data_IF_742591041584
#
_entry.id   IF_742591041584
#
_cell.length_a   1.000
_cell.length_b   1.000
_cell.length_c   1.000
_cell.angle_alpha   90.00
_cell.angle_beta   90.00
_cell.angle_gamma   90.00
#
_symmetry.space_group_name_H-M   'P 1'
#
loop_
_entity.id
_entity.type
_entity.pdbx_description
1 polymer ?
#
# COMPACT_ATOMS: atom_id res chain seq x y z
N UNK A 1 -27.00 11.38 -20.81
CA UNK A 1 -25.48 11.02 -20.11
C UNK A 1 -24.91 12.37 -20.54
N UNK A 2 -24.15 13.16 -19.25
CA UNK A 2 -23.18 14.17 -19.96
C UNK A 2 -22.39 13.50 -20.36
N UNK A 3 -21.37 14.31 -21.43
CA UNK A 3 -20.04 13.70 -21.37
C UNK A 3 -18.98 13.56 -20.23
N UNK A 4 -18.42 12.57 -20.41
CA UNK A 4 -17.35 12.35 -19.67
C UNK A 4 -16.45 13.49 -19.05
N UNK A 5 -16.27 13.87 -17.76
CA UNK A 5 -15.51 15.22 -17.74
C UNK A 5 -14.01 14.88 -17.80
N UNK A 6 -12.81 15.61 -18.64
CA UNK A 6 -11.71 15.13 -18.08
C UNK A 6 -11.18 15.18 -16.91
N UNK A 7 -11.64 15.23 -15.45
CA UNK A 7 -12.01 14.87 -14.12
C UNK A 7 -11.84 13.48 -13.82
N UNK A 8 -12.35 12.74 -14.99
CA UNK A 8 -12.46 11.58 -14.70
C UNK A 8 -11.42 10.73 -15.12
N UNK A 9 -10.36 10.89 -15.87
CA UNK A 9 -9.33 10.40 -16.63
C UNK A 9 -8.37 9.44 -15.76
N UNK A 10 -8.14 9.75 -14.30
CA UNK A 10 -7.72 8.79 -13.34
C UNK A 10 -8.60 7.57 -13.23
N UNK A 11 -9.81 7.80 -12.94
CA UNK A 11 -10.91 6.79 -12.88
C UNK A 11 -11.19 5.86 -13.56
N UNK A 12 -11.30 6.75 -14.70
CA UNK A 12 -11.30 5.32 -16.36
C UNK A 12 -9.91 4.66 -16.26
N UNK A 13 -8.85 5.05 -15.89
CA UNK A 13 -7.25 4.68 -16.20
C UNK A 13 -7.25 3.60 -15.17
N UNK A 14 -7.81 3.28 -14.08
CA UNK A 14 -7.76 2.20 -12.70
C UNK A 14 -9.53 1.71 -12.79
N UNK A 15 -10.09 1.89 -13.61
CA UNK A 15 -11.73 1.34 -13.11
C UNK A 15 -12.23 0.95 -14.81
N UNK A 16 -11.69 1.77 -15.74
CA UNK A 16 -12.70 1.20 -17.50
C UNK A 16 -13.02 -0.33 -17.71
N UNK A 17 -11.99 -0.85 -17.41
CA UNK A 17 -11.29 -2.41 -17.50
C UNK A 17 -12.24 -3.45 -16.63
N UNK A 18 -12.85 -2.85 -15.56
CA UNK A 18 -13.57 -3.49 -14.41
C UNK A 18 -14.44 -4.42 -15.02
N UNK A 19 -14.51 -5.91 -15.10
CA UNK A 19 -15.26 -6.75 -15.24
C UNK A 19 -17.04 -7.05 -14.28
N UNK A 20 -17.54 -6.10 -14.27
CA UNK A 20 -18.61 -6.26 -13.12
C UNK A 20 -20.08 -6.67 -14.07
N UNK A 21 -20.01 -7.55 -14.91
CA UNK A 21 -21.02 -8.07 -15.76
C UNK A 21 -21.66 -7.56 -16.61
N UNK A 22 -21.77 -5.79 -16.37
CA UNK A 22 -22.75 -4.90 -16.67
C UNK A 22 -21.98 -3.63 -17.10
N UNK A 23 -21.68 -3.14 -18.31
CA UNK A 23 -21.29 -1.84 -18.36
C UNK A 23 -21.26 -0.93 -17.76
N UNK A 24 -22.50 -0.30 -17.15
CA UNK A 24 -23.41 0.66 -16.30
C UNK A 24 -22.74 0.76 -14.94
N UNK A 25 -22.39 -0.85 -14.32
CA UNK A 25 -22.03 -1.36 -13.40
C UNK A 25 -20.42 -0.66 -13.43
N UNK A 26 -19.12 -0.58 -14.28
CA UNK A 26 -18.24 -0.06 -14.76
C UNK A 26 -18.36 1.51 -14.39
N UNK A 27 -19.10 1.97 -15.64
CA UNK A 27 -19.36 3.33 -15.40
C UNK A 27 -19.81 4.09 -13.90
N UNK A 28 -20.74 3.23 -13.28
CA UNK A 28 -20.93 3.50 -11.81
C UNK A 28 -20.04 3.27 -10.71
N UNK A 29 -19.01 2.51 -10.83
CA UNK A 29 -17.70 2.50 -9.87
C UNK A 29 -17.00 3.24 -10.76
N UNK A 30 -16.61 4.32 -12.02
CA UNK A 30 -15.43 5.64 -12.02
C UNK A 30 -16.48 6.67 -11.66
N UNK A 31 -17.96 6.69 -11.58
CA UNK A 31 -18.36 7.81 -11.63
C UNK A 31 -18.49 8.03 -9.58
N UNK A 32 -18.42 6.97 -9.01
CA UNK A 32 -18.37 6.71 -7.36
C UNK A 32 -16.51 7.19 -7.41
N UNK A 33 -16.07 6.35 -7.89
CA UNK A 33 -14.20 6.71 -7.46
C UNK A 33 -13.83 8.15 -7.62
N UNK A 34 -14.19 8.72 -8.76
CA UNK A 34 -14.29 10.04 -8.80
C UNK A 34 -14.76 10.76 -8.28
N UNK A 35 -16.41 11.03 -7.54
CA UNK A 35 -16.41 11.73 -6.77
C UNK A 35 -16.38 11.56 -5.10
N UNK A 36 -15.92 10.43 -4.85
CA UNK A 36 -15.45 9.90 -3.47
C UNK A 36 -13.36 10.41 -3.49
N UNK A 37 -13.07 10.41 -4.61
CA UNK A 37 -11.80 10.86 -4.31
C UNK A 37 -11.50 12.24 -4.19
N UNK A 38 -12.66 12.93 -4.77
CA UNK A 38 -12.82 14.85 -4.73
C UNK A 38 -13.21 15.01 -3.37
N UNK A 39 -13.76 14.21 -2.43
CA UNK A 39 -13.64 13.87 -0.69
C UNK A 39 -13.67 13.09 -0.39
N UNK A 40 -12.35 12.33 0.03
CA UNK A 40 -11.80 10.72 0.17
C UNK A 40 -12.43 10.75 1.83
N UNK A 41 -12.41 11.91 2.67
CA UNK A 41 -12.86 11.99 4.13
C UNK A 41 -13.78 12.34 4.69
N UNK A 42 -14.94 12.84 3.28
CA UNK A 42 -16.20 13.15 3.73
C UNK A 42 -17.00 11.73 3.96
N UNK A 43 -17.83 12.13 4.63
CA UNK A 43 -19.48 11.17 4.66
C UNK A 43 -20.16 10.40 3.21
N UNK A 44 -20.59 9.78 2.74
CA UNK A 44 -21.36 9.44 1.54
C UNK A 44 -22.23 10.12 1.45
N UNK A 45 -23.51 10.58 2.38
CA UNK A 45 -24.12 11.56 1.80
C UNK A 45 -23.71 13.07 1.52
N UNK A 46 -22.15 13.47 2.30
CA UNK A 46 -21.38 14.51 1.42
C UNK A 46 -20.49 14.76 0.47
N UNK A 47 -20.07 13.31 0.32
CA UNK A 47 -19.03 13.11 -0.90
C UNK A 47 -20.14 13.04 -2.68
N UNK A 48 -21.72 12.33 -2.26
CA UNK A 48 -22.23 12.26 -3.16
C UNK A 48 -22.47 13.60 -3.76
N UNK A 49 -22.87 14.59 -2.77
CA UNK A 49 -23.98 15.93 -2.99
C UNK A 49 -25.05 16.12 -3.58
N UNK A 50 -26.01 14.74 -3.99
CA UNK A 50 -27.33 14.94 -4.68
C UNK A 50 -27.28 12.93 -3.98
N UNK A 51 -29.36 13.40 -3.90
CA UNK A 51 -29.84 11.93 -3.31
C UNK A 51 -29.52 10.87 -4.79
N UNK A 52 -29.60 11.42 -5.92
CA UNK A 52 -29.73 10.35 -6.84
C UNK A 52 -28.29 9.48 -7.08
N UNK A 53 -26.90 10.09 -6.91
CA UNK A 53 -25.43 9.48 -6.90
C UNK A 53 -25.64 8.85 -5.72
N UNK A 54 -25.92 9.53 -4.05
CA UNK A 54 -26.28 8.93 -2.62
C UNK A 54 -26.76 7.16 -2.98
N UNK A 55 -28.27 7.27 -3.66
CA UNK A 55 -28.71 6.08 -3.10
C UNK A 55 -27.92 5.36 -4.51
N UNK A 56 -27.42 5.57 -5.95
CA UNK A 56 -26.92 4.89 -6.64
C UNK A 56 -25.57 3.99 -5.84
N UNK A 57 -24.85 4.88 -5.21
CA UNK A 57 -23.82 4.60 -4.08
C UNK A 57 -24.29 3.52 -3.07
N UNK A 58 -25.30 3.70 -2.52
CA UNK A 58 -25.96 2.32 -1.40
C UNK A 58 -26.27 1.10 -2.75
N UNK A 59 -26.88 1.08 -3.64
CA UNK A 59 -27.11 0.01 -4.70
C UNK A 59 -26.14 -0.49 -4.90
N UNK A 60 -25.12 0.37 -5.09
CA UNK A 60 -23.56 -0.02 -5.95
C UNK A 60 -23.45 -1.30 -4.87
N UNK A 61 -22.67 -0.67 -2.98
CA UNK A 61 -21.98 -1.52 -1.93
C UNK A 61 -23.15 -2.56 -1.89
N UNK A 62 -24.70 -2.78 -2.49
CA UNK A 62 -25.42 -3.62 -1.65
C UNK A 62 -25.84 -4.85 -2.51
N UNK A 63 -25.22 -4.83 -3.83
CA UNK A 63 -25.34 -5.14 -4.72
C UNK A 63 -24.53 -6.57 -4.60
N UNK A 64 -25.11 -7.75 -4.20
CA UNK A 64 -24.53 -9.23 -3.63
C UNK A 64 -23.82 -9.84 -5.17
N UNK A 65 -23.65 -9.24 -6.17
CA UNK A 65 -22.92 -9.99 -7.71
C UNK A 65 -22.02 -9.30 -7.78
N UNK A 66 -21.62 -8.32 -6.79
CA UNK A 66 -19.94 -7.26 -7.06
C UNK A 66 -19.70 -8.42 -5.92
N UNK A 67 -18.36 -8.86 -6.34
CA UNK A 67 -17.38 -9.27 -5.15
C UNK A 67 -16.21 -8.17 -4.88
N UNK A 68 -15.86 -8.05 -3.75
CA UNK A 68 -14.46 -7.07 -3.57
C UNK A 68 -13.38 -6.90 -4.53
N UNK A 69 -12.79 -8.24 -4.60
CA UNK A 69 -11.91 -8.44 -5.77
C UNK A 69 -12.11 -7.93 -7.61
N UNK A 70 -13.23 -7.95 -7.63
CA UNK A 70 -14.04 -7.55 -9.36
C UNK A 70 -13.54 -6.05 -9.01
N UNK A 71 -13.80 -5.44 -7.94
CA UNK A 71 -13.58 -3.93 -8.33
C UNK A 71 -11.84 -3.64 -7.80
N UNK A 72 -11.17 -4.49 -7.66
CA UNK A 72 -9.67 -4.37 -7.39
C UNK A 72 -8.84 -5.11 -8.65
N UNK A 73 -9.59 -5.79 -9.23
CA UNK A 73 -8.86 -6.46 -10.48
C UNK A 73 -8.60 -5.17 -11.45
N UNK A 74 -9.38 -4.64 -12.08
CA UNK A 74 -9.02 -3.32 -12.88
C UNK A 74 -7.85 -2.71 -12.45
N UNK A 75 -7.78 -2.13 -11.61
CA UNK A 75 -6.63 -1.03 -10.99
C UNK A 75 -5.49 -2.17 -10.86
N UNK A 76 -5.24 -3.54 -10.38
CA UNK A 76 -4.28 -4.37 -10.79
C UNK A 76 -3.83 -4.49 -11.89
N UNK A 77 -4.44 -4.74 -12.52
CA UNK A 77 -4.70 -4.56 -14.73
C UNK A 77 -3.61 -3.51 -14.46
N UNK A 78 -4.41 -2.16 -14.64
CA UNK A 78 -4.07 -0.55 -14.68
C UNK A 78 -2.63 -0.62 -13.73
N UNK A 79 -2.27 -1.46 -12.85
CA UNK A 79 -0.92 -1.51 -12.28
C UNK A 79 0.40 -2.05 -13.34
N UNK A 80 0.21 -3.10 -13.96
CA UNK A 80 1.03 -3.63 -14.58
C UNK A 80 1.87 -3.06 -15.78
N UNK A 81 1.22 -1.93 -16.57
CA UNK A 81 2.01 -0.72 -17.25
C UNK A 81 3.22 -0.23 -16.13
N UNK A 82 2.80 0.31 -15.27
CA UNK A 82 3.86 1.07 -14.48
C UNK A 82 4.86 -0.19 -13.85
N UNK A 83 4.38 -1.09 -13.38
CA UNK A 83 5.76 -2.24 -12.84
C UNK A 83 6.37 -2.68 -14.11
N UNK A 84 6.08 -2.82 -15.26
CA UNK A 84 7.23 -3.08 -16.82
C UNK A 84 7.99 -2.10 -16.64
N UNK A 85 7.99 -0.96 -16.40
CA UNK A 85 8.99 0.44 -16.46
C UNK A 85 10.05 0.10 -15.46
N UNK A 86 9.93 -0.95 -14.59
CA UNK A 86 11.02 -0.61 -13.54
C UNK A 86 11.45 -2.22 -13.07
N UNK A 87 13.08 -1.97 -13.16
CA UNK A 87 13.56 -3.47 -13.28
C UNK A 87 13.44 -3.74 -11.80
N UNK A 88 13.29 -3.70 -10.94
CA UNK A 88 12.94 -4.34 -9.68
C UNK A 88 11.88 -3.44 -8.89
N UNK A 89 10.89 -4.53 -8.32
CA UNK A 89 9.31 -4.05 -7.46
C UNK A 89 9.34 -4.86 -6.57
N UNK A 90 9.49 -4.36 -5.48
CA UNK A 90 9.14 -4.96 -3.88
C UNK A 90 7.75 -4.77 -3.64
N UNK A 91 7.25 -6.01 -3.63
CA UNK A 91 5.84 -6.44 -3.02
C UNK A 91 5.72 -6.08 -2.09
N UNK A 92 5.48 -5.47 -0.82
CA UNK A 92 5.07 -5.39 0.14
C UNK A 92 3.73 -5.60 0.71
N UNK A 93 3.90 -6.26 1.72
CA UNK A 93 2.36 -6.75 2.66
C UNK A 93 2.57 -6.44 4.08
N UNK A 94 1.45 -6.39 4.26
CA UNK A 94 1.15 -6.53 5.65
C UNK A 94 -1.00 -6.50 6.28
N UNK A 95 -0.77 -6.08 7.32
CA UNK A 95 -2.51 -6.44 7.66
C UNK A 95 -2.54 -5.32 8.57
N UNK A 96 -3.87 -4.86 8.04
CA UNK A 96 -4.22 -3.83 9.28
C UNK A 96 -5.71 -3.99 9.84
N UNK A 97 -5.83 -3.99 10.79
CA UNK A 97 -7.58 -4.12 11.39
C UNK A 97 -8.10 -2.79 11.36
N UNK A 98 -9.70 -2.52 10.84
CA UNK A 98 -10.46 -1.46 10.78
C UNK A 98 -11.30 -1.68 11.11
N UNK A 99 -11.74 -0.34 12.39
CA UNK A 99 -12.75 -0.92 13.46
C UNK A 99 -13.55 0.36 13.40
N UNK A 100 -14.92 -0.60 13.62
CA UNK A 100 -16.15 -0.41 13.71
C UNK A 100 -17.13 -0.53 15.00
N UNK A 101 -16.30 -0.87 15.58
CA UNK A 101 -16.66 -0.44 17.04
C UNK A 101 -17.96 0.32 17.39
N UNK A 102 -17.55 1.85 17.37
CA UNK A 102 -18.29 2.79 17.25
C UNK A 102 -19.67 2.48 16.62
N UNK A 103 -19.92 1.89 15.27
CA UNK A 103 -21.30 1.22 14.77
C UNK A 103 -21.76 0.29 14.82
N UNK A 104 -22.54 -0.06 15.99
CA UNK A 104 -23.46 -0.73 16.89
C UNK A 104 -24.34 -1.57 15.95
N UNK A 105 -24.81 -0.51 14.87
CA UNK A 105 -25.90 -1.16 13.75
C UNK A 105 -25.62 -2.00 12.81
N UNK A 106 -24.22 -1.56 12.54
CA UNK A 106 -23.33 -2.65 11.08
C UNK A 106 -23.10 -4.38 11.73
N UNK A 107 -23.96 -5.05 11.08
CA UNK A 107 -23.88 -6.72 11.12
C UNK A 107 -22.38 -7.12 10.17
N UNK A 108 -22.60 -8.45 10.54
CA UNK A 108 -21.33 -8.62 10.25
C UNK A 108 -20.22 -8.99 10.60
N UNK A 109 -19.65 -8.02 11.33
CA UNK A 109 -18.48 -7.39 11.79
C UNK A 109 -17.98 -8.93 12.91
N UNK A 110 -16.67 -9.25 12.38
CA UNK A 110 -15.73 -9.83 13.23
C UNK A 110 -15.03 -9.09 14.57
N UNK A 111 -14.75 -9.99 15.51
CA UNK A 111 -13.63 -9.46 16.56
C UNK A 111 -12.44 -9.13 16.09
N UNK A 112 -11.79 -8.24 16.63
CA UNK A 112 -10.28 -7.23 16.18
C UNK A 112 -9.51 -8.33 17.45
N UNK A 113 -8.01 -7.46 17.04
CA UNK A 113 -6.90 -8.22 17.90
C UNK A 113 -7.50 -8.07 19.82
N UNK A 114 -8.07 -6.61 19.78
CA UNK A 114 -8.51 -6.44 21.43
C UNK A 114 -10.50 -7.28 21.13
N UNK A 115 -10.76 -8.24 22.28
CA UNK A 115 -11.94 -8.71 21.99
C UNK A 115 -13.07 -7.92 22.61
N UNK A 116 -12.93 -6.43 22.74
CA UNK A 116 -14.23 -5.63 22.87
C UNK A 116 -14.43 -4.91 21.36
N UNK A 117 -13.55 -5.21 20.80
CA UNK A 117 -13.39 -4.38 19.39
C UNK A 117 -13.83 -5.44 17.75
N UNK A 118 -14.80 -4.93 17.38
CA UNK A 118 -15.60 -5.32 16.12
C UNK A 118 -15.09 -4.97 14.81
N UNK A 119 -14.67 -5.86 13.86
CA UNK A 119 -14.54 -5.08 12.02
C UNK A 119 -13.98 -5.69 11.70
N UNK A 120 -13.10 -5.66 10.47
CA UNK A 120 -12.68 -5.90 9.56
C UNK A 120 -11.14 -6.19 9.04
N UNK A 121 -10.83 -7.46 8.72
CA UNK A 121 -8.95 -7.32 8.20
C UNK A 121 -8.79 -7.32 7.48
N UNK A 122 -7.82 -6.29 7.03
CA UNK A 122 -7.59 -5.94 5.29
C UNK A 122 -6.23 -6.65 5.62
N UNK A 123 -5.93 -7.47 4.16
CA UNK A 123 -4.52 -7.67 4.19
C UNK A 123 -3.99 -7.01 2.81
N UNK A 124 -3.07 -6.41 3.06
CA UNK A 124 -2.92 -5.77 1.08
C UNK A 124 -1.31 -6.25 0.89
N UNK A 125 -0.93 -6.43 -0.89
CA UNK A 125 0.17 -6.02 -1.03
C UNK A 125 0.22 -4.84 -1.81
N UNK A 126 1.32 -4.00 -1.46
CA UNK A 126 1.52 -3.09 -2.25
C UNK A 126 2.95 -3.21 -3.45
N UNK A 127 2.98 -2.85 -4.73
CA UNK A 127 3.93 -2.77 -5.21
C UNK A 127 4.70 -1.19 -5.05
N UNK A 128 6.57 -1.45 -4.79
CA UNK A 128 7.06 -0.32 -4.77
C UNK A 128 8.35 -0.69 -5.76
N UNK A 129 8.46 0.51 -6.09
CA UNK A 129 10.15 0.48 -6.55
C UNK A 129 11.33 0.84 -5.34
N UNK A 130 12.15 0.83 -5.34
CA UNK A 130 13.31 0.51 -4.31
C UNK A 130 13.75 1.79 -3.56
N UNK A 131 13.15 3.20 -4.82
CA UNK A 131 12.93 4.58 -4.10
C UNK A 131 11.59 4.64 -3.33
N UNK A 132 10.80 3.86 -3.15
CA UNK A 132 9.82 3.75 -2.44
C UNK A 132 8.27 4.37 -3.29
N UNK A 133 8.47 4.89 -4.69
CA UNK A 133 7.18 5.32 -4.96
C UNK A 133 5.95 3.45 -5.38
N UNK A 134 5.33 4.23 -4.49
CA UNK A 134 4.15 2.94 -4.65
C UNK A 134 3.59 2.78 -5.66
N UNK A 135 3.71 1.81 -6.86
CA UNK A 135 3.07 1.62 -8.38
C UNK A 135 1.76 1.38 -8.66
N UNK A 136 1.43 0.36 -7.33
CA UNK A 136 -0.16 -0.04 -7.24
C UNK A 136 -0.69 -0.86 -5.76
N UNK A 137 -1.99 -1.46 -6.16
CA UNK A 137 -1.86 -2.46 -5.24
C UNK A 137 -1.77 -3.90 -6.07
N UNK A 138 -1.19 -4.81 -5.84
CA UNK A 138 -1.12 -6.52 -6.57
C UNK A 138 -2.33 -7.17 -5.83
N UNK A 139 -2.54 -6.87 -4.73
CA UNK A 139 -3.78 -7.98 -3.91
C UNK A 139 -3.93 -7.30 -2.76
N UNK A 140 -5.32 -7.67 -2.30
CA UNK A 140 -6.15 -7.25 -1.02
C UNK A 140 -7.11 -8.40 -0.57
N UNK A 141 -7.09 -8.74 0.72
CA UNK A 141 -8.34 -9.33 0.75
C UNK A 141 -8.98 -8.89 2.10
N UNK A 142 -10.11 -8.79 2.30
CA UNK A 142 -10.90 -7.67 3.46
C UNK A 142 -11.71 -9.40 3.54
N UNK A 143 -11.72 -9.42 5.30
CA UNK A 143 -12.63 -10.08 5.77
C UNK A 143 -12.91 -9.96 7.08
N UNK A 144 -13.93 -10.71 7.46
CA UNK A 144 -14.01 -10.50 8.78
C UNK A 144 -13.71 -11.84 9.36
N UNK A 145 -13.58 -11.75 11.30
CA UNK A 145 -13.32 -13.33 11.77
C UNK A 145 -14.62 -13.81 12.30
N UNK A 146 -14.42 -15.20 12.15
CA UNK A 146 -15.58 -15.81 12.64
C UNK A 146 -15.39 -15.51 14.32
N UNK A 147 -16.31 -15.13 15.56
CA UNK A 147 -16.28 -15.27 16.55
C UNK A 147 -16.48 -16.49 17.14
N UNK A 148 -16.30 -17.41 16.86
CA UNK A 148 -16.40 -19.01 16.87
C UNK A 148 -15.36 -19.99 16.83
N UNK A 149 -13.94 -19.08 16.03
CA UNK A 149 -12.50 -19.48 15.69
C UNK A 149 -12.00 -18.69 17.37
N UNK A 150 -12.70 -17.96 17.80
CA UNK A 150 -11.83 -17.22 19.01
C UNK A 150 -11.44 -18.52 20.40
N UNK A 151 -10.19 -18.63 20.57
CA UNK A 151 -9.80 -19.77 21.72
C UNK A 151 -9.77 -20.96 21.15
N UNK A 152 -9.65 -21.26 20.01
CA UNK A 152 -8.81 -22.44 19.01
C UNK A 152 -7.78 -22.41 18.61
N UNK A 153 -6.59 -22.23 19.22
CA UNK A 153 -5.21 -22.38 19.36
C UNK A 153 -4.88 -23.77 19.82
N UNK A 154 -5.38 -24.42 19.77
CA UNK A 154 -4.90 -26.01 20.38
C UNK A 154 -4.89 -26.54 18.98
N UNK A 155 -5.70 -26.55 18.39
CA UNK A 155 -6.12 -26.89 17.23
C UNK A 155 -5.35 -26.47 15.88
N UNK A 156 -4.90 -25.16 15.89
CA UNK A 156 -4.77 -24.55 15.06
C UNK A 156 -3.28 -25.29 14.30
N UNK A 157 -2.17 -25.71 14.90
CA UNK A 157 -1.05 -26.35 14.89
C UNK A 157 -0.98 -27.36 13.55
N UNK A 158 -2.23 -28.31 13.69
CA UNK A 158 -3.07 -29.06 12.96
C UNK A 158 -3.46 -28.84 11.86
N UNK A 159 -4.19 -28.04 11.51
CA UNK A 159 -4.94 -27.64 10.34
C UNK A 159 -3.81 -26.99 9.46
N UNK A 160 -4.19 -27.62 8.39
CA UNK A 160 -3.42 -26.50 6.51
C UNK A 160 -3.65 -25.49 6.87
N UNK A 161 -2.00 -24.88 5.83
CA UNK A 161 -2.09 -22.87 5.76
C UNK A 161 -3.34 -22.61 5.20
N UNK A 162 -4.38 -23.54 4.56
CA UNK A 162 -5.52 -23.17 3.34
C UNK A 162 -6.57 -22.83 4.81
N UNK A 163 -6.67 -23.65 5.75
CA UNK A 163 -7.42 -23.12 6.90
C UNK A 163 -7.34 -22.26 7.53
N UNK A 164 -5.84 -21.16 7.77
CA UNK A 164 -5.12 -20.38 8.79
C UNK A 164 -5.73 -18.96 7.99
N UNK A 165 -5.46 -18.34 8.75
CA UNK A 165 -5.26 -16.45 8.21
C UNK A 165 -3.82 -16.53 7.86
N UNK A 166 -3.08 -17.69 8.12
CA UNK A 166 -1.54 -17.26 7.81
C UNK A 166 -1.56 -17.95 5.92
N UNK A 167 -2.49 -18.06 6.04
CA UNK A 167 -2.67 -17.95 3.95
C UNK A 167 -3.06 -17.34 3.32
N UNK A 168 -2.92 -15.74 3.98
CA UNK A 168 -2.81 -14.39 3.53
C UNK A 168 -1.73 -14.16 2.94
N UNK A 169 -0.62 -14.64 3.61
CA UNK A 169 0.80 -14.44 3.13
C UNK A 169 1.22 -14.98 1.76
N UNK A 170 0.96 -16.48 1.54
CA UNK A 170 0.88 -17.25 0.37
C UNK A 170 -0.05 -16.08 -0.80
N UNK A 171 -1.22 -16.04 -0.49
CA UNK A 171 -1.78 -15.46 -1.53
C UNK A 171 -1.41 -13.81 -1.95
N UNK A 172 -0.60 -13.18 -1.00
CA UNK A 172 0.27 -12.35 -1.34
C UNK A 172 1.54 -12.65 -2.33
N UNK A 173 2.20 -13.73 -2.25
CA UNK A 173 3.49 -14.44 -2.98
C UNK A 173 2.86 -14.26 -3.87
N UNK A 174 1.77 -15.31 -4.40
CA UNK A 174 1.07 -15.82 -5.50
C UNK A 174 0.69 -14.28 -6.57
N UNK A 175 0.45 -13.35 -5.76
CA UNK A 175 0.51 -11.76 -6.69
C UNK A 175 1.38 -11.70 -7.25
N UNK A 176 2.23 -11.84 -6.27
CA UNK A 176 3.75 -11.09 -6.83
C UNK A 176 4.45 -12.01 -7.90
N UNK A 177 3.73 -13.38 -7.89
CA UNK A 177 4.32 -14.81 -9.25
C UNK A 177 2.94 -13.98 -10.08
N UNK A 178 2.21 -13.64 -10.30
CA UNK A 178 1.22 -13.43 -11.13
C UNK A 178 1.86 -12.03 -11.84
N UNK A 179 1.66 -10.99 -11.38
CA UNK A 179 2.68 -9.79 -11.06
C UNK A 179 4.06 -10.13 -12.65
N UNK A 180 4.86 -11.35 -11.88
CA UNK A 180 6.17 -11.62 -12.69
C UNK A 180 6.06 -11.94 -14.11
N UNK A 181 4.81 -12.88 -14.28
CA UNK A 181 3.98 -13.07 -15.36
C UNK A 181 3.36 -12.69 -16.28
N UNK A 182 2.76 -11.36 -15.54
CA UNK A 182 2.34 -10.24 -16.95
C UNK A 182 3.88 -8.84 -17.29
N UNK A 183 4.79 -9.23 -16.25
CA UNK A 183 5.71 -8.33 -16.68
C UNK A 183 7.49 -8.96 -16.39
N UNK A 184 7.69 -9.67 -17.29
CA UNK A 184 8.99 -10.84 -17.83
C UNK A 184 9.95 -10.28 -17.17
N UNK A 185 10.09 -8.92 -17.72
CA UNK A 185 11.20 -8.76 -17.30
C UNK A 185 11.66 -7.69 -16.25
N UNK A 186 10.51 -7.62 -15.20
CA UNK A 186 10.37 -7.05 -13.94
C UNK A 186 11.30 -8.03 -12.46
N UNK A 187 12.04 -8.26 -12.17
CA UNK A 187 12.50 -8.94 -11.07
C UNK A 187 10.98 -8.53 -9.68
N UNK A 188 10.50 -9.51 -9.17
CA UNK A 188 9.76 -9.15 -7.88
C UNK A 188 10.21 -9.59 -6.70
N UNK A 189 10.39 -8.94 -5.48
CA UNK A 189 10.64 -9.32 -3.86
C UNK A 189 9.84 -9.03 -3.07
N UNK A 190 9.04 -10.41 -2.10
CA UNK A 190 8.00 -10.51 -1.35
C UNK A 190 8.52 -9.99 -0.39
N UNK A 191 8.29 -8.48 0.15
CA UNK A 191 8.67 -8.16 1.49
C UNK A 191 7.54 -8.01 2.72
N UNK A 192 8.01 -9.32 3.97
CA UNK A 192 6.84 -9.48 4.86
C UNK A 192 7.59 -9.06 6.37
N UNK A 193 7.01 -8.93 7.20
CA UNK A 193 6.97 -8.47 8.61
C UNK A 193 7.29 -9.99 9.26
N UNK A 194 7.39 -10.12 10.42
CA UNK A 194 7.07 -10.68 11.62
C UNK A 194 6.32 -12.02 11.13
N UNK A 195 4.88 -11.65 10.93
CA UNK A 195 4.07 -12.54 10.89
C UNK A 195 3.79 -13.12 9.76
N UNK A 196 4.95 -12.70 8.50
CA UNK A 196 5.08 -13.75 7.25
C UNK A 196 6.49 -15.07 7.67
N UNK A 197 7.01 -14.89 8.53
CA UNK A 197 7.61 -15.77 9.09
C UNK A 197 7.01 -17.27 9.30
N UNK A 198 6.62 -17.59 8.47
CA UNK A 198 6.17 -19.27 7.94
C UNK A 198 6.86 -19.96 6.90
N UNK A 199 6.66 -21.44 7.80
CA UNK A 199 7.47 -21.99 6.43
C UNK A 199 7.18 -22.26 5.17
N UNK A 200 6.17 -22.26 4.93
CA UNK A 200 5.25 -22.77 3.51
C UNK A 200 5.15 -21.39 2.76
N UNK A 201 5.97 -20.10 3.52
CA UNK A 201 6.32 -19.08 2.34
C UNK A 201 7.47 -18.96 1.99
N UNK A 202 8.38 -19.00 3.36
CA UNK A 202 9.59 -19.77 3.10
C UNK A 202 9.97 -20.58 1.95
N UNK A 203 9.02 -21.99 2.10
CA UNK A 203 9.64 -22.77 0.84
C UNK A 203 8.55 -22.81 -0.03
N UNK A 204 7.73 -21.57 -0.62
CA UNK A 204 7.13 -21.49 -1.77
C UNK A 204 7.70 -21.64 -3.19
N UNK A 205 7.35 -22.91 -3.55
CA UNK A 205 8.76 -22.81 -5.03
C UNK A 205 8.08 -21.28 -6.08
N UNK A 206 9.26 -21.22 -6.80
CA UNK A 206 9.29 -19.92 -7.15
C UNK A 206 10.08 -19.99 -8.45
N UNK A 207 9.71 -19.20 -9.68
CA UNK A 207 10.35 -19.47 -10.79
C UNK A 207 11.51 -17.85 -10.17
N UNK A 208 12.54 -17.96 -11.35
CA UNK A 208 13.72 -16.93 -11.69
C UNK A 208 12.81 -15.65 -11.48
N UNK A 209 13.35 -14.61 -10.59
CA UNK A 209 12.91 -13.54 -10.50
C UNK A 209 11.74 -12.87 -9.69
N UNK A 210 11.41 -13.87 -8.93
CA UNK A 210 10.75 -13.92 -7.79
C UNK A 210 11.41 -13.86 -6.26
N UNK A 211 11.86 -13.25 -5.79
CA UNK A 211 12.64 -13.51 -4.28
C UNK A 211 11.71 -13.18 -3.45
N UNK A 212 11.94 -13.37 -1.96
CA UNK A 212 11.31 -13.20 -0.20
C UNK A 212 12.55 -12.45 -0.19
N UNK A 213 11.81 -11.71 1.33
CA UNK A 213 12.82 -10.71 2.52
C UNK A 213 11.82 -10.69 3.42
N UNK A 214 12.00 -11.57 4.62
CA UNK A 214 10.90 -11.95 5.26
C UNK A 214 12.07 -11.57 6.53
N UNK A 215 11.32 -10.64 7.61
CA UNK A 215 11.95 -10.92 8.70
C UNK A 215 11.43 -11.98 9.97
N UNK A 216 12.68 -12.32 10.31
CA UNK A 216 12.47 -13.64 10.95
C UNK A 216 11.62 -13.42 12.82
N UNK A 217 10.86 -14.28 12.60
CA UNK A 217 9.98 -14.65 14.32
C UNK A 217 10.51 -15.67 15.11
N UNK A 218 10.98 -16.30 14.54
CA UNK A 218 11.43 -17.75 15.51
C UNK A 218 12.78 -17.93 14.90
N UNK A 219 13.39 -18.54 16.26
CA UNK A 219 14.54 -19.10 16.22
C UNK A 219 14.46 -20.45 15.35
N UNK A 220 14.75 -20.57 13.85
CA UNK A 220 14.32 -21.76 13.21
C UNK A 220 15.58 -22.69 13.36
N UNK A 221 15.35 -24.04 13.21
CA UNK A 221 16.69 -24.91 13.06
C UNK A 221 17.26 -24.78 11.84
N UNK A 222 18.56 -24.67 11.59
CA UNK A 222 19.43 -25.09 10.56
C UNK A 222 19.97 -26.24 10.38
N UNK A 223 21.22 -26.21 9.63
CA UNK A 223 21.71 -27.10 9.11
C UNK A 223 23.75 -27.28 9.34
N UNK A 224 23.19 -25.59 10.54
CA UNK A 224 24.85 -25.35 10.70
C UNK A 224 24.84 -26.24 12.16
N UNK A 225 26.10 -26.13 12.34
CA UNK A 225 26.72 -26.20 13.66
C UNK A 225 26.41 -25.26 15.12
N UNK A 226 25.87 -24.40 14.95
CA UNK A 226 25.05 -23.89 15.80
C UNK A 226 23.46 -23.91 16.18
N UNK A 227 23.37 -24.85 14.76
CA UNK A 227 22.14 -25.45 14.81
C UNK A 227 20.81 -24.52 14.77
N UNK A 228 20.81 -23.23 15.13
CA UNK A 228 19.31 -22.66 14.88
C UNK A 228 20.22 -20.56 14.36
N UNK A 229 18.93 -20.26 13.77
CA UNK A 229 19.30 -18.95 13.16
C UNK A 229 20.19 -18.06 13.62
N UNK A 230 19.57 -17.85 14.70
CA UNK A 230 20.21 -16.24 15.58
C UNK A 230 21.61 -16.63 15.97
N UNK A 231 21.88 -17.55 16.43
CA UNK A 231 23.14 -18.30 16.46
C UNK A 231 24.72 -18.41 15.29
N UNK A 232 23.61 -19.18 14.47
CA UNK A 232 24.67 -19.21 13.02
C UNK A 232 24.88 -17.84 12.64
N UNK A 233 23.80 -16.46 12.58
CA UNK A 233 24.18 -15.38 12.21
C UNK A 233 25.02 -15.09 13.17
N UNK A 234 24.87 -14.68 14.49
CA UNK A 234 25.90 -14.18 15.81
C UNK A 234 27.13 -14.06 15.45
N UNK A 235 27.48 -15.60 15.54
CA UNK A 235 28.61 -16.70 14.81
C UNK A 235 29.58 -15.79 13.89
N UNK A 236 29.16 -14.50 12.60
CA UNK A 236 29.01 -14.12 11.45
C UNK A 236 30.32 -12.71 12.21
N UNK A 237 31.45 -12.72 11.38
CA UNK A 237 31.76 -11.03 11.75
C UNK A 237 30.83 -9.82 11.90
N UNK A 238 31.21 -8.89 12.29
CA UNK A 238 30.80 -7.67 11.51
C UNK A 238 31.47 -7.36 10.24
N UNK A 239 30.61 -6.92 9.26
CA UNK A 239 31.81 -6.55 7.98
C UNK A 239 30.95 -5.17 7.67
N UNK A 240 29.97 -5.03 8.58
CA UNK A 240 29.90 -3.35 7.80
C UNK A 240 28.96 -2.46 8.86
N UNK A 241 28.45 -1.06 9.32
CA UNK A 241 27.85 -0.87 10.03
C UNK A 241 26.61 0.11 8.80
N UNK A 242 25.65 -0.07 9.78
CA UNK A 242 24.21 0.51 8.69
C UNK A 242 23.73 1.28 9.74
N UNK A 243 23.82 3.07 9.43
CA UNK A 243 22.88 3.84 10.29
C UNK A 243 21.22 3.83 9.90
N UNK A 244 20.64 4.17 10.81
CA UNK A 244 19.06 4.56 10.93
C UNK A 244 18.51 5.94 11.69
N UNK A 245 17.62 6.54 10.99
CA UNK A 245 17.20 7.60 11.57
C UNK A 245 15.91 6.59 12.72
N UNK A 246 16.28 6.67 13.84
CA UNK A 246 14.81 6.76 14.51
C UNK A 246 13.92 7.65 15.01
N UNK A 247 13.08 7.90 14.53
CA UNK A 247 11.78 8.82 15.13
C UNK A 247 11.99 9.35 16.58
N UNK A 248 11.21 10.13 16.90
CA UNK A 248 10.77 10.33 18.33
C UNK A 248 9.54 9.42 18.56
N UNK A 249 9.70 8.91 19.94
CA UNK A 249 8.95 7.64 20.01
C UNK A 249 8.13 8.57 21.73
N UNK A 250 7.55 8.90 22.00
CA UNK A 250 6.68 9.31 23.47
C UNK A 250 7.63 10.39 23.62
N UNK A 251 8.40 10.05 24.77
CA UNK A 251 9.27 10.81 25.32
C UNK A 251 10.54 10.76 24.82
N UNK A 252 10.68 9.84 24.05
CA UNK A 252 12.43 9.71 23.39
C UNK A 252 12.46 10.50 22.62
N UNK A 253 13.52 11.35 22.31
CA UNK A 253 14.04 12.44 21.02
C UNK A 253 14.54 11.43 20.36
N UNK A 254 14.40 11.80 18.74
CA UNK A 254 15.30 11.47 17.56
C UNK A 254 16.32 11.09 17.84
N UNK A 255 16.46 9.89 17.15
CA UNK A 255 18.23 9.79 17.39
C UNK A 255 18.49 8.92 16.13
N UNK A 256 20.07 9.40 16.09
CA UNK A 256 20.68 8.07 14.86
C UNK A 256 21.42 6.55 15.57
N UNK A 257 20.78 5.95 15.00
CA UNK A 257 21.11 4.20 15.78
C UNK A 257 22.34 3.69 15.09
N UNK A 258 23.69 3.50 14.97
CA UNK A 258 24.19 2.41 14.54
C UNK A 258 24.13 0.62 14.38
N UNK A 259 23.88 0.24 13.56
CA UNK A 259 23.34 -1.20 13.55
C UNK A 259 24.95 -2.50 12.51
N UNK A 260 25.54 -3.09 14.09
CA UNK A 260 26.60 -3.76 13.08
C UNK A 260 25.78 -4.52 12.02
N UNK A 261 25.49 -4.94 10.91
CA UNK A 261 25.88 -5.92 10.05
C UNK A 261 26.76 -7.57 10.04
N UNK A 262 25.79 -8.29 9.65
CA UNK A 262 26.83 -9.90 9.95
C UNK A 262 25.42 -9.98 8.61
N UNK A 263 25.78 -11.18 8.01
CA UNK A 263 25.18 -12.12 6.86
C UNK A 263 25.88 -13.19 6.71
N UNK A 264 25.20 -14.54 6.45
CA UNK A 264 25.49 -15.81 5.47
C UNK A 264 24.39 -16.54 5.18
N UNK A 265 24.88 -17.60 4.11
CA UNK A 265 24.16 -18.30 3.56
C UNK A 265 23.67 -19.48 4.95
N UNK A 266 22.34 -20.18 4.77
CA UNK A 266 22.08 -20.58 5.75
C UNK A 266 20.72 -22.05 5.04
N UNK A 267 20.85 -23.13 5.38
CA UNK A 267 19.25 -24.01 5.13
C UNK A 267 18.84 -24.04 6.42
N UNK A 268 17.53 -24.30 6.22
CA UNK A 268 16.67 -24.45 7.45
C UNK A 268 16.16 -25.81 7.43
N UNK A 269 15.65 -26.64 8.43
CA UNK A 269 15.33 -27.29 8.17
C UNK A 269 13.37 -27.35 8.73
N UNK A 270 13.29 -28.62 7.57
CA UNK A 270 11.26 -28.48 8.15
C UNK A 270 11.41 -28.37 9.52
N UNK A 271 9.86 -28.03 9.66
CA UNK A 271 9.41 -28.06 11.19
C UNK A 271 9.64 -29.62 11.49
N UNK A 272 9.48 -29.78 12.69
CA UNK A 272 9.86 -31.32 13.57
C UNK A 272 7.96 -31.82 13.56
N UNK A 273 7.16 -30.89 13.61
CA UNK A 273 6.40 -31.78 14.33
C UNK A 273 5.28 -31.98 12.75
N UNK A 274 6.36 -31.40 11.51
CA UNK A 274 5.86 -31.80 10.43
C UNK A 274 6.09 -32.80 9.39
N UNK A 275 7.05 -33.57 10.08
CA UNK A 275 8.26 -34.90 9.76
C UNK A 275 7.59 -35.49 8.52
N UNK A 276 6.31 -36.25 8.97
CA UNK A 276 5.78 -36.75 8.12
C UNK A 276 5.06 -36.16 6.26
N UNK A 277 4.99 -34.71 6.52
CA UNK A 277 4.63 -34.01 5.13
C UNK A 277 6.07 -34.54 4.19
N UNK A 278 7.37 -34.85 4.65
CA UNK A 278 8.58 -35.01 3.96
C UNK A 278 8.99 -33.91 3.25
N UNK A 279 8.83 -32.59 3.99
CA UNK A 279 8.90 -30.95 3.01
C UNK A 279 10.11 -31.35 2.80
N UNK A 280 11.22 -30.13 2.08
CA UNK A 280 12.61 -30.03 1.95
C UNK A 280 13.25 -28.89 2.82
N UNK A 281 14.28 -28.94 3.10
CA UNK A 281 15.01 -28.09 3.50
C UNK A 281 14.95 -26.66 2.22
N UNK A 282 15.23 -25.61 2.89
CA UNK A 282 15.02 -24.52 2.48
C UNK A 282 16.42 -23.84 2.53
N UNK A 283 17.08 -23.26 1.51
CA UNK A 283 18.04 -22.69 1.31
C UNK A 283 17.74 -21.58 1.17
N UNK A 284 18.41 -20.10 1.94
CA UNK A 284 18.30 -18.69 2.03
C UNK A 284 19.53 -18.21 2.40
N UNK A 285 19.56 -17.00 2.54
CA UNK A 285 20.60 -15.91 3.28
C UNK A 285 20.01 -14.96 4.64
N UNK A 286 20.57 -14.85 5.46
CA UNK A 286 20.14 -14.46 6.69
C UNK A 286 21.29 -13.63 6.67
N UNK A 287 20.60 -11.48 6.55
CA UNK A 287 20.90 -10.38 7.45
C UNK A 287 20.33 -9.91 8.48
N UNK A 288 21.75 -9.52 9.20
CA UNK A 288 21.35 -9.68 10.79
C UNK A 288 21.64 -7.87 11.21
N UNK A 289 20.78 -6.82 11.33
CA UNK A 289 21.34 -5.66 11.59
C UNK A 289 20.97 -5.25 13.04
N UNK A 290 22.20 -4.94 14.24
CA UNK A 290 21.39 -4.65 15.42
C UNK A 290 22.32 -3.72 16.03
N UNK A 291 21.52 -2.98 16.54
CA UNK A 291 22.57 -2.02 17.81
C UNK A 291 22.81 -2.46 19.05
N UNK A 292 24.12 -2.27 18.91
CA UNK A 292 24.88 -2.74 19.62
C UNK A 292 25.28 -2.17 20.89
N UNK A 293 25.15 -1.17 20.80
CA UNK A 293 25.41 0.06 21.86
C UNK A 293 24.02 0.89 22.71
N UNK A 294 22.90 0.38 22.47
CA UNK A 294 21.36 0.99 22.45
C UNK A 294 21.59 2.03 23.86
N UNK A 295 20.97 3.62 24.05
CA UNK A 295 20.80 4.18 25.32
C UNK A 295 20.21 3.16 26.30
N UNK A 296 21.00 3.95 27.53
CA UNK A 296 20.21 3.00 28.37
C UNK A 296 18.76 3.18 28.90
N UNK A 297 18.16 2.10 28.73
CA UNK A 297 16.63 1.73 29.36
C UNK A 297 15.84 1.77 27.46
N UNK A 298 16.52 1.52 26.79
CA UNK A 298 16.21 1.49 25.63
C UNK A 298 16.35 0.22 25.04
N UNK A 299 15.42 -0.53 24.44
CA UNK A 299 15.09 -1.24 24.06
C UNK A 299 16.20 -1.45 22.29
N UNK A 300 17.38 -2.52 21.98
CA UNK A 300 18.40 -2.17 20.95
C UNK A 300 17.43 -2.59 19.79
N UNK A 301 17.78 -2.17 18.32
CA UNK A 301 17.08 -2.15 17.39
C UNK A 301 17.79 -3.54 16.98
N UNK A 302 16.99 -4.34 16.40
CA UNK A 302 17.57 -5.90 15.79
C UNK A 302 16.29 -6.08 14.73
N UNK A 303 16.90 -6.22 13.59
CA UNK A 303 16.48 -6.88 12.52
C UNK A 303 17.26 -8.11 11.69
N UNK A 304 16.15 -9.39 12.20
CA UNK A 304 16.74 -10.79 11.19
C UNK A 304 16.33 -10.66 10.12
N UNK A 305 16.42 -11.00 8.79
CA UNK A 305 16.10 -11.02 7.73
C UNK A 305 16.50 -12.52 7.34
N UNK A 306 15.38 -13.16 6.83
CA UNK A 306 15.51 -14.14 5.71
C UNK A 306 15.28 -14.04 4.14
N UNK A 307 16.20 -14.23 3.20
CA UNK A 307 15.65 -14.11 1.97
C UNK A 307 16.16 -15.01 1.11
N UNK A 308 15.84 -15.38 0.20
CA UNK A 308 16.00 -15.66 -1.01
C UNK A 308 17.25 -15.42 -2.13
N UNK A 309 17.22 -13.91 -2.06
CA UNK A 309 18.26 -12.85 -2.73
C UNK A 309 19.38 -13.51 -2.38
N UNK A 310 20.52 -13.89 -2.42
CA UNK A 310 21.64 -13.23 -2.32
C UNK A 310 22.54 -12.67 -2.34
N UNK A 311 23.48 -12.96 -0.99
CA UNK A 311 24.43 -11.54 -0.13
C UNK A 311 25.59 -12.38 0.26
N UNK A 312 26.54 -11.65 -0.60
CA UNK A 312 27.61 -11.81 -1.23
C UNK A 312 28.41 -10.70 -0.93
N UNK A 313 28.37 -9.11 -0.74
CA UNK A 313 29.03 -8.20 -0.56
C UNK A 313 28.21 -7.23 0.72
N UNK A 314 29.09 -6.20 1.20
CA UNK A 314 28.34 -5.43 1.87
C UNK A 314 27.20 -4.51 1.31
N UNK A 315 27.52 -3.85 0.00
CA UNK A 315 26.18 -3.36 -0.51
C UNK A 315 24.90 -4.33 -0.43
N UNK A 316 25.00 -5.46 -0.77
CA UNK A 316 24.01 -6.29 -0.90
C UNK A 316 23.30 -6.47 0.08
N UNK A 317 23.71 -6.51 1.22
CA UNK A 317 23.29 -6.59 2.90
C UNK A 317 22.60 -5.61 2.88
N UNK A 318 23.27 -4.26 2.84
CA UNK A 318 23.09 -2.88 3.01
C UNK A 318 21.44 -2.88 1.83
N UNK A 319 21.38 -3.09 0.71
CA UNK A 319 20.48 -3.08 -0.11
C UNK A 319 19.14 -3.72 0.44
N UNK A 320 19.52 -4.87 0.85
CA UNK A 320 18.23 -5.63 1.63
C UNK A 320 17.67 -5.10 2.97
N UNK A 321 18.54 -4.38 3.74
CA UNK A 321 17.82 -3.81 4.97
C UNK A 321 17.32 -2.11 4.43
N UNK A 322 17.46 -1.87 3.04
CA UNK A 322 16.68 -0.18 3.02
C UNK A 322 15.62 -1.20 1.90
N UNK A 323 15.48 -2.30 1.63
CA UNK A 323 14.38 -2.70 0.43
C UNK A 323 13.26 -3.36 2.02
N UNK A 324 14.00 -3.65 2.69
CA UNK A 324 12.99 -4.08 4.04
C UNK A 324 12.44 -3.06 4.66
N UNK A 325 13.02 -1.92 4.88
CA UNK A 325 12.53 -0.56 5.64
C UNK A 325 11.47 0.11 4.32
N UNK A 326 11.27 -0.14 3.38
CA UNK A 326 10.18 0.35 1.83
C UNK A 326 9.11 -0.62 2.94
N UNK A 327 9.24 -1.57 4.12
CA UNK A 327 8.09 -1.66 4.63
C UNK A 327 7.26 -0.79 4.97
N UNK A 328 7.76 0.03 5.72
CA UNK A 328 6.94 1.47 6.42
C UNK A 328 6.05 2.14 5.51
N UNK A 329 6.11 1.85 3.84
CA UNK A 329 5.17 2.62 3.30
C UNK A 329 3.98 1.73 3.31
N UNK A 330 3.88 0.56 3.60
CA UNK A 330 2.30 0.39 3.81
C UNK A 330 1.50 0.68 4.93
N UNK A 331 2.41 1.32 6.01
CA UNK A 331 1.86 1.62 7.50
C UNK A 331 1.40 3.64 7.02
N UNK A 332 2.49 4.04 6.24
CA UNK A 332 2.07 5.11 5.55
C UNK A 332 0.72 5.08 4.47
N UNK A 333 0.07 4.33 4.20
CA UNK A 333 -0.61 4.02 3.43
C UNK A 333 -1.50 3.53 3.85
N UNK A 334 -1.62 2.59 5.08
CA UNK A 334 -2.96 2.32 6.13
C UNK A 334 -3.41 3.71 6.40
N UNK A 335 -2.57 4.47 7.29
CA UNK A 335 -2.37 5.78 7.64
C UNK A 335 -3.51 6.73 6.52
N UNK A 336 -3.43 6.90 5.25
CA UNK A 336 -4.50 7.68 4.43
C UNK A 336 -5.31 6.83 4.06
N UNK A 337 -5.92 5.54 3.89
CA UNK A 337 -6.93 4.96 4.17
C UNK A 337 -7.69 5.14 5.28
N UNK A 338 -7.16 4.96 6.99
CA UNK A 338 -7.70 5.56 8.17
C UNK A 338 -8.04 7.08 8.38
N UNK A 339 -7.31 7.28 8.51
CA UNK A 339 -7.16 9.03 8.78
C UNK A 339 -7.58 9.98 7.36
N UNK A 340 -6.98 9.45 6.25
CA UNK A 340 -7.50 10.44 5.02
C UNK A 340 -8.86 10.35 4.73
N UNK A 341 -8.95 8.96 4.18
CA UNK A 341 -9.97 8.52 3.69
C UNK A 341 -11.33 8.20 5.03
N UNK A 342 -10.62 8.15 6.44
CA UNK A 342 -11.90 8.06 7.08
C UNK A 342 -12.63 6.86 7.05
N UNK A 343 -12.59 5.79 6.38
CA UNK A 343 -12.51 4.04 6.19
C UNK A 343 -13.07 3.74 6.82
N UNK A 344 -13.54 3.73 8.22
CA UNK A 344 -13.81 3.06 9.35
C UNK A 344 -14.93 4.27 9.81
N UNK A 345 -15.06 5.68 9.84
CA UNK A 345 -16.05 6.36 9.91
C UNK A 345 -17.55 5.78 8.62
N UNK A 346 -17.28 5.09 7.80
CA UNK A 346 -18.32 4.33 6.80
C UNK A 346 -19.17 4.31 7.14
N UNK A 347 -20.43 4.30 6.93
CA UNK A 347 -21.78 4.13 7.94
C UNK A 347 -22.69 3.03 6.72
N UNK A 348 -21.86 1.83 6.91
CA UNK A 348 -22.89 0.58 5.85
C UNK A 348 -23.40 -0.45 6.68
N UNK A 349 -24.54 -0.55 6.41
CA UNK A 349 -25.32 -1.82 7.42
C UNK A 349 -24.79 -3.06 7.51
N UNK A 350 -23.40 -3.63 6.47
CA UNK A 350 -23.47 -4.85 6.65
C UNK A 350 -21.83 -4.67 6.38
N UNK A 351 -20.82 -6.03 7.06
CA UNK A 351 -19.58 -6.18 6.70
C UNK A 351 -19.12 -6.57 4.94
N UNK A 352 -20.80 -7.31 4.17
CA UNK A 352 -20.05 -7.19 3.05
C UNK A 352 -20.03 -6.14 2.69
N UNK A 353 -21.19 -5.07 2.37
CA UNK A 353 -21.29 -3.66 2.52
C UNK A 353 -19.63 -2.75 2.46
N UNK A 354 -19.22 -3.13 3.59
CA UNK A 354 -17.99 -2.65 3.87
C UNK A 354 -16.77 -3.20 3.57
N UNK A 355 -16.97 -4.40 2.95
CA UNK A 355 -16.04 -5.20 2.38
C UNK A 355 -15.80 -4.99 0.42
N UNK A 356 -17.23 -4.52 -0.17
CA UNK A 356 -17.31 -3.98 -1.23
C UNK A 356 -17.07 -2.24 -1.41
N UNK A 357 -16.64 -1.37 -0.24
CA UNK A 357 -16.49 -0.38 -0.22
C UNK A 357 -14.66 0.15 0.17
N UNK A 358 -14.68 -0.94 0.52
CA UNK A 358 -13.15 -1.17 1.20
C UNK A 358 -11.82 -0.71 -0.22
N UNK A 359 -11.97 -2.00 -1.32
CA UNK A 359 -10.94 -1.42 -2.30
C UNK A 359 -11.27 -0.30 -3.22
N UNK A 360 -12.22 0.08 -3.09
CA UNK A 360 -12.46 1.46 -3.96
C UNK A 360 -11.35 2.63 -3.23
N UNK A 361 -11.83 2.68 -1.94
CA UNK A 361 -11.29 3.52 -0.77
C UNK A 361 -9.53 2.92 -0.93
N UNK A 362 -9.42 1.82 -1.05
CA UNK A 362 -7.93 1.34 -1.14
C UNK A 362 -7.17 2.19 -2.24
N UNK A 363 -7.73 2.30 -3.55
CA UNK A 363 -7.15 2.86 -5.05
C UNK A 363 -7.11 4.35 -4.15
N UNK A 364 -8.52 5.18 -4.02
CA UNK A 364 -8.44 6.51 -3.52
C UNK A 364 -6.72 6.65 -2.68
N UNK A 365 -6.67 5.84 -1.63
CA UNK A 365 -5.93 6.14 -0.73
C UNK A 365 -4.28 6.06 -1.47
N UNK A 366 -4.29 4.80 -2.08
CA UNK A 366 -3.12 4.72 -3.10
C UNK A 366 -2.61 6.17 -4.00
N UNK A 367 -3.84 6.70 -4.60
CA UNK A 367 -3.24 7.61 -5.88
C UNK A 367 -2.77 8.98 -4.53
N UNK A 368 -3.30 9.11 -3.74
CA UNK A 368 -3.19 10.11 -2.90
C UNK A 368 -1.19 9.63 -2.32
N UNK A 369 -0.79 8.36 -2.26
CA UNK A 369 -0.08 8.06 -1.33
C UNK A 369 1.33 7.94 -2.54
N UNK A 370 0.64 7.67 -4.08
CA UNK A 370 1.33 7.74 -5.72
C UNK A 370 2.03 8.94 -5.44
N UNK A 371 0.80 10.00 -5.99
CA UNK A 371 1.39 11.68 -5.78
C UNK A 371 2.15 12.39 -4.91
N UNK A 372 2.33 12.02 -3.63
CA UNK A 372 3.28 12.61 -2.50
C UNK A 372 4.61 11.90 -2.82
N UNK A 373 4.71 10.58 -2.97
CA UNK A 373 6.02 9.77 -3.36
C UNK A 373 6.30 10.03 -4.70
N UNK A 374 5.88 10.09 -5.60
CA UNK A 374 6.27 10.00 -7.32
C UNK A 374 6.97 11.64 -7.20
N UNK A 375 6.22 12.59 -6.30
CA UNK A 375 7.07 14.02 -6.63
C UNK A 375 8.12 14.21 -5.77
N UNK A 376 8.61 13.56 -4.76
CA UNK A 376 10.05 13.27 -4.70
C UNK A 376 10.91 12.87 -5.40
N UNK A 377 10.54 11.46 -5.68
CA UNK A 377 11.12 10.61 -7.02
C UNK A 377 11.71 11.29 -8.52
N UNK A 378 10.48 11.95 -9.23
CA UNK A 378 10.86 12.32 -9.93
C UNK A 378 10.60 13.94 -9.97
N UNK A 379 11.12 14.97 -9.27
CA UNK A 379 10.61 16.39 -9.03
C UNK A 379 10.60 16.71 -10.40
N UNK A 380 11.29 17.13 -10.94
CA UNK A 380 11.71 17.92 -11.75
C UNK A 380 10.42 16.96 -13.26
N UNK A 381 10.18 16.37 -13.27
CA UNK A 381 9.19 15.77 -14.11
C UNK A 381 8.12 16.59 -14.32
N UNK A 382 7.62 17.06 -15.60
CA UNK A 382 6.43 18.03 -15.85
C UNK A 382 5.24 17.02 -14.86
N UNK A 383 4.31 18.33 -14.29
CA UNK A 383 3.28 17.92 -13.59
C UNK A 383 2.17 17.21 -14.17
N UNK A 384 2.06 17.10 -15.38
CA UNK A 384 1.22 16.41 -16.44
C UNK A 384 1.12 14.78 -15.98
N UNK A 385 2.38 14.16 -15.16
CA UNK A 385 2.59 13.30 -15.10
C UNK A 385 1.37 12.65 -13.73
N UNK A 386 0.69 13.52 -13.52
CA UNK A 386 -0.17 13.54 -12.13
C UNK A 386 -1.57 14.16 -12.30
N UNK A 387 -1.13 15.34 -12.85
CA UNK A 387 -2.35 15.95 -12.74
C UNK A 387 -2.67 16.38 -14.59
N UNK A 388 -4.26 16.81 -14.70
CA UNK A 388 -4.97 16.63 -15.92
C UNK A 388 -4.41 18.12 -16.37
N UNK A 389 -4.37 18.45 -17.71
CA UNK A 389 -4.72 19.75 -18.04
C UNK A 389 -5.56 20.91 -17.35
N UNK A 390 -6.86 20.32 -16.85
CA UNK A 390 -7.63 21.60 -16.05
C UNK A 390 -7.01 21.67 -14.50
N UNK A 391 -6.43 20.61 -14.09
CA UNK A 391 -6.33 20.55 -12.70
C UNK A 391 -4.99 21.40 -12.09
N UNK A 392 -4.05 21.25 -13.55
CA UNK A 392 -2.63 22.36 -12.87
C UNK A 392 -3.09 23.60 -13.48
N UNK A 393 -3.52 23.81 -14.43
CA UNK A 393 -4.05 25.32 -14.94
C UNK A 393 -5.07 25.91 -13.97
N UNK A 394 -5.99 25.15 -12.99
CA UNK A 394 -6.99 25.79 -12.10
C UNK A 394 -5.81 26.64 -10.61
N UNK A 395 -5.07 25.19 -10.33
CA UNK A 395 -3.81 25.04 -9.20
C UNK A 395 -3.27 26.64 -9.31
N UNK A 396 -2.33 26.70 -11.09
CA UNK A 396 -1.44 27.86 -11.33
C UNK A 396 -2.15 28.93 -10.97
N UNK A 397 -3.61 29.42 -11.19
CA UNK A 397 -4.42 30.62 -11.39
C UNK A 397 -4.63 30.83 -9.99
N UNK A 398 -5.34 29.60 -9.06
CA UNK A 398 -5.24 29.95 -7.58
C UNK A 398 -4.05 30.21 -6.97
N UNK A 399 -2.99 29.76 -7.08
CA UNK A 399 -2.05 29.94 -6.09
C UNK A 399 -1.50 31.49 -6.53
N UNK A 400 -1.05 31.65 -8.44
CA UNK A 400 -0.59 33.04 -8.65
C UNK A 400 -1.60 33.90 -8.72
N UNK A 401 -3.12 34.06 -8.46
CA UNK A 401 -4.11 35.14 -8.18
C UNK A 401 -3.61 35.72 -10.10
N UNK A 402 -3.78 34.76 -11.06
CA UNK A 402 -3.89 34.60 -12.25
C UNK A 402 -4.62 34.28 -13.11
N UNK A 403 -5.07 35.22 -14.38
CA UNK A 403 -6.37 34.52 -14.68
C UNK A 403 -6.05 33.62 -15.77
N UNK A 404 -4.66 33.41 -16.20
CA UNK A 404 -4.03 32.57 -17.24
C UNK A 404 -3.08 31.74 -16.61
N UNK A 405 -2.51 31.24 -17.02
CA UNK A 405 -2.05 29.86 -16.81
C UNK A 405 -0.77 29.87 -17.94
N UNK A 406 0.38 29.19 -17.90
CA UNK A 406 1.58 29.83 -18.36
C UNK A 406 1.62 28.63 -19.48
N UNK A 407 1.99 28.58 -20.71
CA UNK A 407 1.44 27.73 -21.94
C UNK A 407 2.50 26.28 -21.05
N UNK A 408 3.46 26.16 -20.38
CA UNK A 408 4.14 24.97 -20.00
C UNK A 408 3.58 24.55 -18.72
N UNK A 409 3.64 23.37 -18.34
CA UNK A 409 3.11 22.74 -17.30
C UNK A 409 4.37 22.89 -16.60
N UNK A 410 4.01 23.33 -14.51
CA UNK A 410 5.34 23.15 -13.91
C UNK A 410 5.44 22.07 -13.67
N UNK A 411 7.14 21.90 -12.78
CA UNK A 411 7.40 20.66 -12.47
C UNK A 411 6.26 19.88 -11.59
N UNK A 412 6.84 19.05 -11.44
CA UNK A 412 5.93 18.00 -10.60
C UNK A 412 6.15 18.33 -9.13
N UNK A 413 7.43 19.04 -8.78
CA UNK A 413 7.14 19.10 -7.04
C UNK A 413 6.82 20.63 -6.70
N UNK A 414 6.63 21.52 -7.78
CA UNK A 414 6.23 22.96 -7.77
C UNK A 414 4.56 22.43 -7.61
N UNK A 415 3.91 21.91 -8.39
CA UNK A 415 2.35 21.21 -8.36
C UNK A 415 2.38 20.75 -6.81
N UNK A 416 3.15 19.58 -6.56
CA UNK A 416 2.51 19.01 -5.35
C UNK A 416 2.78 19.94 -4.40
N UNK A 417 3.84 20.74 -4.27
CA UNK A 417 4.19 21.73 -2.96
C UNK A 417 2.71 23.11 -3.05
N UNK A 418 1.98 23.30 -3.96
CA UNK A 418 0.71 24.18 -4.25
C UNK A 418 -0.03 23.05 -4.03
N UNK A 419 -0.33 22.13 -4.02
CA UNK A 419 -1.47 21.50 -3.30
C UNK A 419 -1.18 21.06 -2.47
N UNK A 420 -0.22 20.99 -1.43
CA UNK A 420 0.16 21.03 0.18
C UNK A 420 -0.11 22.80 0.82
N UNK A 421 0.17 23.65 -0.22
CA UNK A 421 -0.06 25.01 -0.29
C UNK A 421 -2.10 25.11 0.67
N UNK A 422 -2.77 25.08 -0.54
CA UNK A 422 -4.33 24.42 -0.49
C UNK A 422 -4.55 23.66 0.92
N UNK A 423 -3.57 22.68 1.15
CA UNK A 423 -4.20 21.91 2.62
C UNK A 423 -3.69 21.63 3.60
N UNK A 424 -2.76 23.08 3.77
CA UNK A 424 -2.35 24.07 4.88
C UNK A 424 -0.93 23.87 4.57
N UNK A 425 0.05 23.51 4.26
CA UNK A 425 1.08 23.80 4.00
C UNK A 425 1.98 25.03 4.21
N UNK A 426 2.76 25.42 4.94
CA UNK A 426 3.32 26.50 5.09
C UNK A 426 4.63 26.44 4.47
N UNK A 427 5.64 25.35 4.42
CA UNK A 427 6.85 25.34 3.76
C UNK A 427 8.01 26.46 3.95
N UNK A 428 8.04 26.61 5.14
CA UNK A 428 8.92 27.40 6.25
C UNK A 428 9.86 26.56 6.04
N UNK A 429 10.98 27.06 6.29
CA UNK A 429 13.00 26.42 6.33
C UNK A 429 12.56 25.23 7.18
N UNK A 430 12.67 24.21 6.89
CA UNK A 430 12.96 22.97 7.87
C UNK A 430 11.26 22.19 7.46
N UNK A 431 10.73 22.43 6.86
CA UNK A 431 8.94 22.03 7.17
C UNK A 431 9.23 20.53 6.05
N UNK A 432 10.65 20.31 5.55
CA UNK A 432 10.55 19.37 4.52
C UNK A 432 9.84 19.08 3.27
N UNK A 433 9.63 18.04 3.01
CA UNK A 433 8.67 17.75 1.72
C UNK A 433 7.40 17.45 2.46
N UNK A 434 6.35 17.71 1.82
CA UNK A 434 5.05 17.94 2.20
C UNK A 434 4.60 16.28 2.43
N UNK A 435 4.29 16.34 3.60
CA UNK A 435 3.38 15.00 3.81
C UNK A 435 1.86 14.46 3.31
N UNK A 436 1.78 13.31 3.33
CA UNK A 436 0.27 12.62 2.67
C UNK A 436 -0.95 13.62 3.53
N UNK A 437 -0.91 14.23 4.98
CA UNK A 437 -1.70 14.99 4.97
C UNK A 437 -2.33 16.13 5.13
N UNK A 438 -1.22 16.96 3.96
CA UNK A 438 -1.69 18.24 3.37
C UNK A 438 -1.82 18.05 1.95
N UNK A 439 -1.47 16.87 1.95
CA UNK A 439 -1.81 16.52 -0.11
C UNK A 439 -3.44 16.04 0.09
N UNK A 440 -3.82 15.29 0.89
CA UNK A 440 -5.24 15.06 0.78
C UNK A 440 -6.49 16.09 1.02
N UNK A 441 -6.01 16.69 2.09
CA UNK A 441 -6.83 18.15 1.88
C UNK A 441 -6.56 18.99 1.03
N UNK A 442 -5.07 19.26 0.05
CA UNK A 442 -5.17 19.92 -1.14
C UNK A 442 -5.78 19.81 -1.84
N UNK A 443 -5.50 18.26 -2.15
CA UNK A 443 -6.68 17.83 -3.62
C UNK A 443 -8.10 17.74 -3.22
N UNK A 444 -8.53 17.81 -2.28
CA UNK A 444 -10.27 18.69 -2.07
C UNK A 444 -10.38 19.72 -2.17
N UNK A 445 -9.56 20.97 -2.03
CA UNK A 445 -9.20 22.49 -2.42
C UNK A 445 -9.28 21.95 -4.18
N UNK A 446 -8.26 21.56 -4.49
CA UNK A 446 -8.05 21.75 -6.23
C UNK A 446 -9.02 20.96 -6.81
N UNK A 447 -9.67 20.17 -6.17
CA UNK A 447 -11.35 20.19 -6.95
C UNK A 447 -12.35 20.91 -7.14
N UNK A 448 -12.54 21.48 -6.32
CA UNK A 448 -13.50 22.35 -6.12
C UNK A 448 -13.03 23.82 -6.74
N UNK A 449 -11.44 24.27 -7.00
CA UNK A 449 -11.03 24.88 -7.70
C UNK A 449 -11.00 24.38 -9.43
N UNK A 450 -10.95 23.29 -9.59
CA UNK A 450 -10.97 22.82 -11.19
C UNK A 450 -12.07 22.82 -11.95
N UNK A 451 -13.40 22.46 -10.65
CA UNK A 451 -14.74 22.68 -11.11
C UNK A 451 -15.16 24.32 -11.69
N UNK A 452 -14.57 25.26 -10.33
CA UNK A 452 -14.83 26.83 -10.81
C UNK A 452 -14.04 26.55 -12.41
N UNK A 453 -12.91 26.67 -12.21
CA UNK A 453 -12.19 26.85 -13.37
C UNK A 453 -12.62 26.70 -14.56
N UNK A 454 -13.34 25.26 -14.75
CA UNK A 454 -14.04 25.22 -15.87
C UNK A 454 -15.27 25.78 -16.32
N UNK A 455 -16.01 26.08 -15.24
CA UNK A 455 -16.83 26.80 -15.34
C UNK A 455 -16.83 28.49 -15.73
N UNK A 456 -16.00 29.05 -15.45
CA UNK A 456 -15.73 30.29 -15.69
C UNK A 456 -14.84 30.50 -17.16
N UNK A 457 -14.01 29.53 -17.45
CA UNK A 457 -13.01 29.87 -19.00
C UNK A 457 -14.16 29.63 -19.60
N UNK A 458 -14.38 30.90 -20.82
CA UNK A 458 -14.68 30.82 -22.22
C UNK A 458 -14.54 30.05 -22.68
N UNK A 459 -16.21 29.22 -23.14
CA UNK A 459 -16.21 27.93 -24.06
C UNK A 459 -14.90 28.09 -25.51
N UNK A 460 -13.81 28.00 -25.95
CA UNK A 460 -12.96 28.19 -26.75
C UNK A 460 -13.70 27.68 -28.21
N UNK A 461 -13.92 28.63 -29.15
CA UNK A 461 -14.73 28.38 -30.33
C UNK A 461 -14.19 27.06 -30.58
N UNK A 462 -15.19 26.31 -31.18
CA UNK A 462 -15.42 25.23 -32.16
C UNK A 462 -14.52 25.14 -33.05
N UNK A 463 -13.50 24.88 -33.57
CA UNK A 463 -12.54 25.12 -34.65
C UNK A 463 -13.43 24.00 -35.80
N UNK A 464 -14.12 24.99 -36.81
CA UNK A 464 -15.17 24.67 -37.74
C UNK A 464 -14.20 24.14 -38.42
N UNK A 465 -14.34 22.71 -38.45
CA UNK A 465 -13.91 21.84 -39.93
C UNK A 465 -14.55 22.24 -41.14
N UNK A 466 -13.79 22.98 -41.51
CA UNK A 466 -13.50 23.51 -43.11
C UNK A 466 -13.61 21.90 -43.83
N UNK A 467 -14.57 21.66 -44.82
CA UNK A 467 -14.33 20.67 -45.46
C UNK A 467 -13.65 20.25 -46.31
#
# INVERSE_FOLDING_TARGET
>A
MPPCSDDDVWAVTEFAEAELGDARRTQRLIALATVLAQRPGASLPEACGDDAMLKAAYRFFDNVALEPQDLLDSHIGATFPRLATVPLVLAVQDTTELDWTAHPATTGLGPLGHSAHRGLLVHTTLAFTPERVPLGILAQQVWARDPDDIGKRATRKQRPIAEKESQKWLTSVEAALAARRACPQTRFVSVGDREADVYDVLAVERPAGVDLLIRAAWDRCVTHAERYVWATVAAQPVEATATIQVPRRGAQPPRTAPLAVRWCPLTLCPPRHRKRERLRPVPLWAVHAREEAPPAGTDPIEWLLLTTCAVHTVAEALERLDWYACRWGVEVWHRILKSGCRIEARQLATAERLQRCVPLYSVIAWRIFYATMLSRAVPEAPCTVLLELEEWQALYCAIHRMPTPPPEPPSLRQAVHWIARLGGFLGRRGDGEPGATVLWKGFQQLTALTTMYCIMRPALPKRRKYG
#
